data_IF_222765137134
#
_entry.id   IF_222765137134
#
_cell.length_a   1.000
_cell.length_b   1.000
_cell.length_c   1.000
_cell.angle_alpha   90.00
_cell.angle_beta   90.00
_cell.angle_gamma   90.00
#
_symmetry.space_group_name_H-M   'P 1'
#
loop_
_entity.id
_entity.type
_entity.pdbx_description
1 polymer ?
#
# COMPACT_ATOMS: atom_id res chain seq x y z
N UNK A 1 34.46 73.66 -35.88
CA UNK A 1 34.70 73.89 -37.49
C UNK A 1 34.93 73.07 -38.34
N UNK A 2 33.63 72.72 -39.23
CA UNK A 2 33.29 74.14 -40.12
C UNK A 2 31.87 74.30 -39.84
N UNK A 3 31.90 75.78 -38.94
CA UNK A 3 30.15 76.36 -38.62
C UNK A 3 29.80 76.71 -40.19
N UNK A 4 28.77 76.32 -40.76
CA UNK A 4 28.11 76.17 -41.74
C UNK A 4 26.73 77.51 -40.81
N UNK A 5 27.78 79.12 -40.93
CA UNK A 5 26.70 79.83 -39.98
C UNK A 5 25.73 81.12 -41.01
N UNK A 6 25.07 80.15 -42.20
CA UNK A 6 24.30 80.69 -43.01
C UNK A 6 23.11 79.93 -43.43
N UNK A 7 22.58 79.16 -42.24
CA UNK A 7 21.25 78.89 -41.73
C UNK A 7 20.26 79.87 -41.34
N UNK A 8 20.37 80.89 -40.78
CA UNK A 8 19.94 81.73 -39.48
C UNK A 8 19.17 82.67 -40.13
N UNK A 9 18.39 82.95 -41.42
CA UNK A 9 17.59 83.90 -42.13
C UNK A 9 16.15 83.76 -42.23
N UNK A 10 15.72 83.77 -41.01
CA UNK A 10 14.03 83.90 -41.05
C UNK A 10 13.13 82.94 -40.73
N UNK A 11 12.61 82.24 -39.91
CA UNK A 11 11.42 81.49 -39.87
C UNK A 11 10.34 81.33 -40.39
N UNK A 12 9.93 83.15 -40.86
CA UNK A 12 8.51 83.34 -41.67
C UNK A 12 8.85 83.21 -43.06
N UNK A 13 9.95 82.32 -43.23
CA UNK A 13 10.36 81.71 -45.08
C UNK A 13 9.94 80.18 -44.95
N UNK A 14 9.97 79.27 -44.06
CA UNK A 14 9.96 77.96 -43.48
C UNK A 14 8.21 77.35 -44.03
N UNK A 15 7.61 76.57 -45.30
CA UNK A 15 5.88 76.08 -45.08
C UNK A 15 5.88 74.50 -43.98
N UNK A 16 7.04 74.01 -44.19
CA UNK A 16 7.00 72.74 -43.52
C UNK A 16 8.49 72.20 -42.72
N UNK A 17 8.13 71.54 -41.49
CA UNK A 17 9.32 71.24 -40.32
C UNK A 17 9.09 69.38 -40.40
N UNK A 18 9.77 68.49 -40.52
CA UNK A 18 10.00 67.52 -39.77
C UNK A 18 11.43 67.65 -40.05
N UNK A 19 11.28 67.30 -37.82
CA UNK A 19 13.04 67.09 -37.61
C UNK A 19 13.64 68.07 -38.06
N UNK A 20 14.90 67.84 -38.36
CA UNK A 20 15.86 68.57 -39.35
C UNK A 20 15.76 69.40 -40.76
N UNK A 21 14.78 68.33 -41.51
CA UNK A 21 14.13 69.44 -42.79
C UNK A 21 13.21 70.47 -42.58
N UNK A 22 13.69 71.24 -43.62
CA UNK A 22 12.90 72.88 -43.83
C UNK A 22 12.53 72.97 -45.08
N UNK A 23 11.81 73.45 -45.61
CA UNK A 23 10.99 73.34 -46.88
C UNK A 23 10.95 74.88 -47.03
N UNK A 24 11.99 75.85 -48.07
CA UNK A 24 11.52 77.33 -48.83
C UNK A 24 11.13 77.83 -49.26
N UNK A 25 10.05 78.53 -49.18
CA UNK A 25 9.29 79.38 -50.55
C UNK A 25 9.86 79.38 -51.69
N UNK A 26 9.39 78.92 -52.62
CA UNK A 26 9.10 78.55 -53.51
C UNK A 26 10.23 80.23 -54.62
N UNK A 27 11.77 80.21 -54.40
CA UNK A 27 12.08 81.25 -55.33
C UNK A 27 12.44 80.84 -56.62
N UNK A 28 12.24 80.32 -57.48
CA UNK A 28 12.43 79.89 -58.98
C UNK A 28 12.20 81.33 -59.67
N UNK A 29 10.77 81.93 -59.46
CA UNK A 29 10.41 83.43 -59.77
C UNK A 29 11.58 84.02 -60.17
N UNK A 30 12.43 84.22 -58.76
CA UNK A 30 13.72 85.02 -58.64
C UNK A 30 14.78 84.89 -59.12
N UNK A 31 15.16 83.65 -59.82
CA UNK A 31 16.70 83.20 -60.76
C UNK A 31 15.96 83.26 -61.80
N UNK A 32 14.99 83.01 -62.05
CA UNK A 32 14.73 83.10 -63.76
C UNK A 32 14.74 84.43 -63.91
N UNK A 33 14.09 85.55 -63.18
CA UNK A 33 14.24 87.17 -63.88
C UNK A 33 15.85 87.45 -63.20
N UNK A 34 16.26 87.25 -62.77
CA UNK A 34 17.60 87.32 -62.85
C UNK A 34 19.09 86.86 -63.68
N UNK A 35 18.74 85.43 -64.23
CA UNK A 35 19.08 85.02 -65.40
C UNK A 35 18.75 85.71 -66.54
N UNK A 36 17.44 86.10 -66.94
CA UNK A 36 16.94 87.35 -68.33
C UNK A 36 17.84 88.61 -67.70
N UNK A 37 17.81 89.08 -66.88
CA UNK A 37 18.27 90.44 -66.68
C UNK A 37 20.06 90.40 -67.21
N UNK A 38 20.69 88.87 -66.03
CA UNK A 38 22.13 88.95 -66.66
C UNK A 38 22.45 88.53 -68.13
N UNK A 39 21.72 87.38 -68.50
CA UNK A 39 21.62 87.23 -70.36
C UNK A 39 21.34 88.48 -71.21
N UNK A 40 20.73 89.08 -70.65
CA UNK A 40 20.26 90.52 -71.97
C UNK A 40 21.65 91.45 -71.47
N UNK A 41 21.82 91.73 -70.05
CA UNK A 41 23.09 92.38 -70.29
C UNK A 41 24.72 91.80 -70.76
N UNK A 42 24.53 91.07 -70.83
CA UNK A 42 26.09 90.48 -71.60
C UNK A 42 25.77 90.06 -72.83
N UNK A 43 24.71 89.98 -73.32
CA UNK A 43 24.82 89.30 -75.17
C UNK A 43 25.55 90.12 -76.12
N UNK A 44 25.56 91.08 -76.05
CA UNK A 44 26.80 92.24 -76.70
C UNK A 44 28.36 92.32 -75.99
N UNK A 45 28.80 91.75 -75.15
CA UNK A 45 29.50 92.06 -74.44
C UNK A 45 30.62 90.70 -74.22
N UNK A 46 29.92 89.85 -73.73
CA UNK A 46 30.59 88.52 -73.55
C UNK A 46 30.91 87.44 -74.71
N UNK A 47 32.11 87.00 -74.51
CA UNK A 47 32.01 85.97 -76.32
C UNK A 47 31.32 84.46 -75.70
N UNK A 48 30.66 84.24 -76.84
CA UNK A 48 29.77 83.13 -77.45
C UNK A 48 30.25 81.92 -76.55
N UNK A 49 31.20 81.31 -76.62
CA UNK A 49 31.96 80.24 -75.24
C UNK A 49 31.56 80.87 -73.93
N UNK A 50 31.71 81.77 -73.22
CA UNK A 50 31.53 82.16 -71.72
C UNK A 50 29.95 82.40 -71.75
N UNK A 51 28.95 82.75 -72.60
CA UNK A 51 27.70 82.06 -72.38
C UNK A 51 26.92 80.72 -72.82
N UNK A 52 27.85 80.34 -73.60
CA UNK A 52 27.05 78.58 -73.61
C UNK A 52 27.77 78.38 -72.08
N UNK A 53 28.95 78.32 -71.53
CA UNK A 53 29.27 77.88 -70.20
C UNK A 53 28.36 78.27 -69.36
N UNK A 54 28.20 79.41 -69.12
CA UNK A 54 27.02 79.61 -68.07
C UNK A 54 25.87 79.32 -68.90
N UNK A 55 24.97 79.25 -69.80
CA UNK A 55 23.43 78.43 -70.18
C UNK A 55 24.04 77.11 -69.32
N UNK A 56 24.91 76.52 -69.61
CA UNK A 56 24.89 74.74 -69.03
C UNK A 56 25.13 74.55 -68.44
N UNK A 57 26.05 76.15 -67.06
CA UNK A 57 25.77 75.55 -65.84
C UNK A 57 24.37 75.76 -65.24
N UNK A 58 23.77 77.18 -65.91
CA UNK A 58 22.52 77.00 -65.35
C UNK A 58 21.22 75.85 -65.58
N UNK A 59 21.43 75.07 -67.08
CA UNK A 59 21.13 73.77 -67.18
C UNK A 59 21.31 72.53 -66.02
N UNK A 60 22.78 72.89 -65.93
CA UNK A 60 22.77 71.84 -64.74
C UNK A 60 22.67 71.62 -63.42
N UNK A 61 22.66 73.53 -63.02
CA UNK A 61 22.01 73.54 -61.99
C UNK A 61 20.00 73.37 -61.62
N UNK A 62 19.47 73.96 -62.77
CA UNK A 62 18.23 73.49 -62.71
C UNK A 62 17.90 71.70 -63.10
N UNK A 63 18.72 70.77 -62.93
CA UNK A 63 18.61 69.45 -63.29
C UNK A 63 18.60 69.23 -61.75
N UNK A 64 19.90 69.68 -61.00
CA UNK A 64 20.29 69.02 -59.67
C UNK A 64 19.11 69.62 -58.82
N UNK A 65 18.68 70.78 -59.07
CA UNK A 65 17.67 70.87 -58.09
C UNK A 65 16.08 70.36 -58.55
N UNK A 66 16.05 70.10 -59.50
CA UNK A 66 14.75 69.27 -60.11
C UNK A 66 15.27 67.90 -59.49
N UNK A 67 16.15 67.86 -59.06
CA UNK A 67 16.56 66.19 -58.95
C UNK A 67 16.28 66.24 -56.79
N UNK A 68 17.10 67.33 -56.14
CA UNK A 68 16.40 67.34 -55.46
C UNK A 68 15.14 67.88 -54.57
N UNK A 69 14.16 68.15 -55.14
CA UNK A 69 12.83 68.49 -54.88
C UNK A 69 12.32 67.25 -55.42
N UNK A 70 12.32 66.20 -56.53
CA UNK A 70 11.43 65.07 -56.35
C UNK A 70 12.20 64.03 -55.07
N UNK A 71 13.32 64.00 -54.65
CA UNK A 71 14.31 63.64 -53.83
C UNK A 71 13.30 64.10 -52.16
N UNK A 72 13.04 65.35 -52.45
CA UNK A 72 12.23 66.18 -51.03
C UNK A 72 11.21 65.58 -50.72
N UNK A 73 10.28 65.58 -52.39
CA UNK A 73 8.92 65.16 -52.32
C UNK A 73 9.27 63.40 -51.94
N UNK A 74 9.70 62.75 -52.15
CA UNK A 74 9.49 61.21 -51.76
C UNK A 74 10.26 61.48 -50.12
N UNK A 75 10.89 62.36 -49.80
CA UNK A 75 11.16 62.08 -48.09
C UNK A 75 10.06 62.47 -47.29
N UNK A 76 9.26 63.52 -47.95
CA UNK A 76 8.13 63.82 -47.15
C UNK A 76 7.04 62.51 -46.78
N UNK A 77 6.73 61.81 -48.32
CA UNK A 77 5.79 61.23 -48.66
C UNK A 77 6.14 59.83 -47.25
N UNK A 78 7.46 59.30 -47.50
CA UNK A 78 8.26 58.74 -46.51
C UNK A 78 7.90 59.06 -44.81
N UNK A 79 8.02 60.33 -44.64
CA UNK A 79 7.89 60.91 -43.09
C UNK A 79 6.47 60.97 -42.92
N UNK A 80 5.40 61.08 -43.96
CA UNK A 80 3.72 61.09 -43.70
C UNK A 80 3.74 59.08 -43.18
N UNK A 81 4.31 59.11 -43.90
CA UNK A 81 3.97 57.25 -43.96
C UNK A 81 4.36 56.70 -42.92
N UNK A 82 5.58 57.09 -42.24
CA UNK A 82 6.09 56.80 -41.13
C UNK A 82 5.06 57.39 -39.91
N UNK A 83 4.81 58.37 -40.26
CA UNK A 83 4.11 59.08 -39.04
C UNK A 83 2.72 58.37 -38.90
N UNK A 84 1.69 58.16 -39.90
CA UNK A 84 0.71 57.48 -40.12
C UNK A 84 0.93 55.93 -39.43
N UNK A 85 1.81 55.37 -39.75
CA UNK A 85 2.28 54.01 -39.14
C UNK A 85 2.92 54.24 -38.10
N UNK A 86 3.55 54.54 -37.28
CA UNK A 86 3.40 54.91 -35.76
C UNK A 86 2.29 55.35 -34.83
N UNK A 87 1.20 56.49 -35.61
CA UNK A 87 0.12 56.24 -34.64
C UNK A 87 -1.08 55.60 -35.46
N UNK A 88 -0.70 54.58 -36.04
CA UNK A 88 -1.81 53.92 -36.19
C UNK A 88 -1.60 51.90 -35.95
N UNK A 89 -0.05 52.13 -35.77
CA UNK A 89 0.34 50.68 -35.43
C UNK A 89 0.90 50.41 -33.87
N UNK A 90 1.29 51.48 -33.27
CA UNK A 90 1.59 51.51 -31.68
C UNK A 90 0.67 50.84 -30.98
N UNK A 91 1.08 50.29 -29.80
CA UNK A 91 0.72 49.35 -29.26
C UNK A 91 0.47 50.12 -27.71
N UNK A 92 0.06 50.58 -26.36
CA UNK A 92 0.36 50.27 -25.47
C UNK A 92 0.12 49.84 -24.07
N UNK A 93 1.33 49.11 -23.57
CA UNK A 93 1.09 47.83 -22.55
C UNK A 93 1.48 48.50 -21.64
N UNK A 94 0.66 48.50 -20.52
CA UNK A 94 0.28 49.37 -18.99
C UNK A 94 0.46 47.91 -18.20
N UNK A 95 1.52 48.19 -17.23
CA UNK A 95 1.82 46.91 -16.00
C UNK A 95 1.24 47.18 -14.52
N UNK A 96 -0.01 46.97 -14.29
CA UNK A 96 -0.50 47.31 -12.89
C UNK A 96 -1.46 46.44 -12.24
N UNK A 97 -1.38 46.59 -10.95
CA UNK A 97 -2.66 46.00 -10.10
C UNK A 97 -4.25 46.52 -10.34
N UNK A 98 -4.06 47.58 -10.85
CA UNK A 98 -5.38 48.49 -10.94
C UNK A 98 -5.73 48.84 -12.31
N UNK A 99 -6.63 48.55 -12.78
CA UNK A 99 -7.43 48.76 -14.18
C UNK A 99 -6.59 50.09 -14.80
N UNK A 100 -6.04 50.45 -15.77
CA UNK A 100 -5.44 51.96 -16.01
C UNK A 100 -7.13 52.55 -17.01
N UNK A 101 -7.06 54.08 -16.17
CA UNK A 101 -8.28 54.65 -16.28
C UNK A 101 -8.26 55.99 -17.38
N UNK A 102 -6.54 56.16 -17.34
CA UNK A 102 -6.20 57.34 -18.73
C UNK A 102 -5.56 56.53 -19.89
N UNK A 103 -5.89 57.77 -21.19
CA UNK A 103 -4.87 57.17 -21.77
C UNK A 103 -5.22 55.83 -22.84
N UNK A 104 -6.90 55.64 -22.77
CA UNK A 104 -7.02 54.08 -23.19
C UNK A 104 -7.32 54.66 -24.40
N UNK A 105 -6.87 53.71 -25.23
CA UNK A 105 -7.12 53.87 -27.01
C UNK A 105 -7.77 52.44 -27.21
N UNK A 106 -9.40 52.68 -27.78
CA UNK A 106 -9.63 51.33 -28.09
C UNK A 106 -8.67 50.58 -29.05
N UNK A 107 -8.67 49.29 -28.75
CA UNK A 107 -7.62 47.80 -29.42
C UNK A 107 -6.22 48.73 -29.44
N UNK A 108 -6.20 49.20 -29.02
CA UNK A 108 -4.48 50.08 -28.83
C UNK A 108 -3.77 49.60 -27.21
N UNK A 109 -4.72 49.58 -26.29
CA UNK A 109 -4.25 50.17 -25.05
C UNK A 109 -4.32 48.09 -24.39
N UNK A 110 -2.88 47.58 -23.72
CA UNK A 110 -3.02 46.46 -23.48
C UNK A 110 -2.75 46.75 -22.08
N UNK A 111 -3.47 46.04 -20.59
CA UNK A 111 -2.83 45.63 -19.58
C UNK A 111 -2.41 44.28 -18.91
N UNK A 112 -1.22 44.68 -18.41
CA UNK A 112 -0.83 43.43 -18.05
C UNK A 112 -1.64 43.69 -16.23
N UNK A 113 -2.39 42.66 -15.98
CA UNK A 113 -3.03 43.12 -14.96
C UNK A 113 -2.22 41.65 -13.80
N UNK A 114 -1.77 42.15 -13.02
CA UNK A 114 -1.00 41.44 -11.59
C UNK A 114 -1.73 41.69 -10.51
N UNK A 115 -2.15 42.57 -10.52
CA UNK A 115 -3.45 41.86 -9.38
C UNK A 115 -3.65 40.63 -8.22
N UNK A 116 -3.19 39.44 -8.54
CA UNK A 116 -3.36 37.91 -8.22
C UNK A 116 -1.84 37.68 -8.33
N UNK A 117 -1.00 38.40 -8.21
CA UNK A 117 0.72 37.95 -8.65
C UNK A 117 1.20 37.69 -9.95
N UNK A 118 2.23 36.92 -10.34
CA UNK A 118 2.79 37.15 -11.72
C UNK A 118 2.58 35.36 -11.54
N UNK A 119 2.69 34.63 -13.18
CA UNK A 119 2.37 35.57 -14.25
C UNK A 119 0.94 36.32 -13.75
N UNK A 120 0.68 37.71 -15.00
CA UNK A 120 -0.54 38.21 -14.83
C UNK A 120 -1.04 37.68 -15.59
N UNK A 121 -2.68 38.48 -15.74
CA UNK A 121 -3.45 38.59 -17.38
C UNK A 121 -3.65 39.41 -17.96
N UNK A 122 -2.78 39.13 -19.62
CA UNK A 122 -3.28 40.35 -20.59
C UNK A 122 -4.36 40.58 -20.63
N UNK A 123 -5.03 41.89 -20.83
CA UNK A 123 -5.97 41.99 -21.30
C UNK A 123 -6.06 43.29 -22.34
N UNK A 124 -7.63 43.09 -23.12
CA UNK A 124 -7.10 44.31 -24.17
C UNK A 124 -8.27 45.02 -24.11
N UNK A 125 -8.26 46.38 -23.94
CA UNK A 125 -9.24 47.78 -23.89
C UNK A 125 -9.64 47.53 -25.51
N UNK A 126 -11.52 47.32 -24.95
CA UNK A 126 -12.19 47.13 -26.28
C UNK A 126 -13.65 47.57 -25.98
N UNK A 127 -14.26 48.19 -26.36
CA UNK A 127 -15.34 48.72 -26.58
C UNK A 127 -16.08 49.22 -25.15
N UNK A 128 -15.11 50.09 -24.82
CA UNK A 128 -15.13 50.61 -23.01
C UNK A 128 -15.37 49.60 -21.98
N UNK A 129 -13.97 48.53 -22.01
CA UNK A 129 -14.31 47.31 -21.12
C UNK A 129 -12.93 47.00 -21.32
N UNK A 130 -12.36 46.12 -20.76
CA UNK A 130 -10.89 45.17 -20.00
C UNK A 130 -11.48 44.19 -20.89
N UNK A 131 -10.88 43.59 -21.69
CA UNK A 131 -11.46 42.01 -22.13
C UNK A 131 -10.16 41.33 -22.25
N UNK A 132 -10.48 40.11 -21.72
CA UNK A 132 -8.88 39.28 -21.51
C UNK A 132 -8.82 38.43 -22.09
N UNK A 133 -7.09 38.63 -22.73
CA UNK A 133 -6.55 37.58 -23.95
C UNK A 133 -6.60 36.07 -23.41
N UNK A 134 -7.08 35.63 -23.49
CA UNK A 134 -7.49 33.69 -22.76
C UNK A 134 -6.51 33.43 -24.50
N UNK A 135 -4.86 32.71 -23.85
CA UNK A 135 -4.55 31.55 -25.00
C UNK A 135 -5.58 30.24 -25.13
N UNK A 136 -5.52 29.62 -26.44
CA UNK A 136 -5.72 28.89 -26.51
C UNK A 136 -5.92 27.66 -25.81
N UNK A 137 -6.40 27.24 -24.87
CA UNK A 137 -6.45 25.95 -24.03
C UNK A 137 -7.49 24.70 -24.62
N UNK A 138 -7.54 24.43 -25.75
CA UNK A 138 -8.48 23.42 -26.17
C UNK A 138 -7.74 22.26 -26.43
N UNK A 139 -6.68 22.05 -26.79
CA UNK A 139 -5.49 20.89 -26.82
C UNK A 139 -5.27 20.79 -25.42
N UNK A 140 -4.81 21.35 -24.54
CA UNK A 140 -4.83 21.25 -22.96
C UNK A 140 -5.77 20.58 -22.71
N UNK A 141 -7.14 20.73 -23.25
CA UNK A 141 -8.26 20.63 -21.74
C UNK A 141 -8.46 18.99 -22.56
N UNK A 142 -8.22 18.79 -23.82
CA UNK A 142 -8.24 17.23 -24.55
C UNK A 142 -7.24 16.51 -24.52
N UNK A 143 -6.41 16.93 -24.38
CA UNK A 143 -5.31 16.16 -23.74
C UNK A 143 -5.39 15.35 -22.51
N UNK A 144 -5.55 16.92 -21.53
CA UNK A 144 -5.85 16.18 -20.40
C UNK A 144 -6.73 15.17 -19.73
N UNK A 145 -8.15 15.29 -20.46
CA UNK A 145 -9.46 14.73 -20.48
C UNK A 145 -9.09 12.97 -20.72
N UNK A 146 -8.11 12.89 -21.91
CA UNK A 146 -7.97 11.48 -22.13
C UNK A 146 -6.75 11.35 -21.44
N UNK A 147 -5.61 11.65 -21.01
CA UNK A 147 -4.99 11.23 -19.81
C UNK A 147 -6.00 10.56 -18.49
N UNK A 148 -6.53 12.02 -17.86
CA UNK A 148 -7.65 11.40 -16.94
C UNK A 148 -8.38 10.18 -17.40
N UNK A 149 -9.24 9.85 -18.43
CA UNK A 149 -9.79 8.73 -18.85
C UNK A 149 -9.11 7.75 -18.97
N UNK A 150 -7.52 7.49 -19.23
CA UNK A 150 -6.60 6.22 -19.61
C UNK A 150 -6.11 5.90 -18.18
N UNK A 151 -6.40 7.02 -17.06
CA UNK A 151 -6.05 6.90 -15.71
C UNK A 151 -7.04 6.02 -14.76
N UNK A 152 -8.03 6.74 -15.16
CA UNK A 152 -9.30 6.08 -14.75
C UNK A 152 -9.72 4.46 -15.04
N UNK A 153 -9.43 4.49 -16.45
CA UNK A 153 -9.49 3.00 -17.10
C UNK A 153 -8.73 1.90 -16.34
N UNK A 154 -7.01 2.41 -16.30
CA UNK A 154 -6.12 1.63 -15.50
C UNK A 154 -6.31 1.32 -14.35
N UNK A 155 -6.37 2.50 -13.66
CA UNK A 155 -7.36 2.37 -12.21
C UNK A 155 -8.24 1.23 -12.04
N UNK A 156 -9.39 1.55 -12.58
CA UNK A 156 -10.77 0.34 -12.41
C UNK A 156 -9.92 -1.26 -12.53
N UNK A 157 -9.30 -1.36 -13.59
CA UNK A 157 -8.75 -2.54 -14.38
C UNK A 157 -8.08 -2.93 -12.74
N UNK A 158 -6.97 -2.78 -12.51
CA UNK A 158 -6.53 -3.02 -11.51
C UNK A 158 -7.29 -2.97 -9.90
N UNK A 159 -8.30 -2.34 -9.73
CA UNK A 159 -8.99 -2.66 -9.08
C UNK A 159 -9.73 -3.68 -9.15
N UNK A 160 -10.37 -3.79 -9.85
CA UNK A 160 -11.06 -5.01 -10.15
C UNK A 160 -10.40 -6.46 -9.89
N UNK A 161 -8.69 -6.14 -10.94
CA UNK A 161 -8.19 -7.69 -10.33
C UNK A 161 -8.03 -7.67 -8.86
N UNK A 162 -7.72 -6.88 -8.21
CA UNK A 162 -7.02 -6.83 -6.79
C UNK A 162 -8.29 -7.63 -6.46
N UNK A 163 -9.84 -6.72 -6.33
CA UNK A 163 -10.87 -7.85 -6.15
C UNK A 163 -11.00 -9.47 -6.22
N UNK A 164 -10.73 -9.82 -7.16
CA UNK A 164 -10.91 -10.83 -7.51
C UNK A 164 -10.07 -11.75 -6.97
N UNK A 165 -8.81 -11.00 -6.89
CA UNK A 165 -7.50 -12.03 -5.96
C UNK A 165 -7.80 -12.05 -4.86
N UNK A 166 -8.46 -11.03 -4.15
CA UNK A 166 -9.31 -10.86 -2.70
C UNK A 166 -10.33 -11.96 -2.44
N UNK A 167 -11.37 -11.95 -3.29
CA UNK A 167 -12.12 -13.08 -2.95
C UNK A 167 -11.93 -14.80 -3.35
N UNK A 168 -10.92 -14.99 -4.61
CA UNK A 168 -10.55 -15.96 -4.33
C UNK A 168 -9.42 -16.49 -3.14
N UNK A 169 -8.37 -15.36 -2.91
CA UNK A 169 -8.21 -16.45 -1.67
C UNK A 169 -9.11 -16.30 -0.66
N UNK A 170 -10.19 -15.40 -0.20
CA UNK A 170 -11.26 -16.02 0.89
C UNK A 170 -11.47 -16.85 0.47
N UNK A 171 -12.20 -17.25 -0.60
CA UNK A 171 -12.90 -18.94 -1.00
C UNK A 171 -11.59 -20.43 -0.75
N UNK A 172 -10.71 -19.66 -0.99
CA UNK A 172 -9.77 -20.52 -1.05
C UNK A 172 -9.02 -20.57 0.93
N UNK A 173 -8.93 -19.46 1.31
CA UNK A 173 -9.25 -19.75 3.06
C UNK A 173 -10.72 -20.84 3.80
N UNK A 174 -11.73 -20.23 3.27
CA UNK A 174 -12.90 -20.97 3.26
C UNK A 174 -13.30 -21.77 3.17
N UNK A 175 -12.52 -22.79 1.83
CA UNK A 175 -12.41 -24.01 1.74
C UNK A 175 -11.35 -24.90 2.69
N UNK A 176 -10.34 -24.24 2.80
CA UNK A 176 -9.38 -25.06 3.94
C UNK A 176 -9.85 -25.19 5.44
N UNK A 177 -10.69 -24.39 6.06
CA UNK A 177 -11.55 -24.06 7.44
C UNK A 177 -12.30 -25.11 7.05
N UNK A 178 -13.04 -25.20 5.71
CA UNK A 178 -14.71 -26.16 6.42
C UNK A 178 -13.82 -27.81 6.21
N UNK A 179 -12.93 -28.00 5.10
CA UNK A 179 -12.51 -29.05 5.32
C UNK A 179 -11.35 -29.28 6.66
N UNK A 180 -10.33 -28.47 7.10
CA UNK A 180 -10.31 -28.67 8.62
C UNK A 180 -11.34 -28.84 9.42
N UNK A 181 -12.83 -27.94 9.68
CA UNK A 181 -13.76 -28.41 10.62
C UNK A 181 -14.17 -29.59 10.07
N UNK A 182 -14.27 -30.63 9.04
CA UNK A 182 -14.73 -31.54 9.04
C UNK A 182 -14.31 -32.59 9.60
N UNK A 183 -13.17 -32.89 9.34
CA UNK A 183 -11.51 -33.48 9.77
C UNK A 183 -11.82 -33.28 11.46
N UNK A 184 -11.69 -31.99 11.93
CA UNK A 184 -11.91 -32.25 13.43
C UNK A 184 -13.51 -32.78 13.63
N UNK A 185 -14.69 -32.88 13.22
CA UNK A 185 -15.64 -33.62 13.23
C UNK A 185 -15.67 -35.07 13.58
N UNK A 186 -14.89 -35.29 12.06
CA UNK A 186 -14.58 -36.85 12.85
C UNK A 186 -13.84 -37.04 13.49
N UNK A 187 -13.07 -36.68 13.87
CA UNK A 187 -11.89 -37.37 15.20
C UNK A 187 -12.89 -36.82 16.42
N UNK A 188 -13.78 -35.84 16.89
CA UNK A 188 -14.91 -36.26 17.63
C UNK A 188 -15.30 -37.19 18.09
N UNK A 189 -16.02 -37.77 16.12
CA UNK A 189 -16.76 -38.73 16.50
C UNK A 189 -16.43 -40.36 16.95
N UNK A 190 -15.00 -40.22 16.47
CA UNK A 190 -14.11 -41.22 16.85
C UNK A 190 -13.90 -41.87 18.18
N UNK A 191 -13.50 -39.97 18.87
CA UNK A 191 -13.46 -39.92 20.37
C UNK A 191 -14.40 -40.40 21.43
N UNK A 192 -15.45 -40.11 20.66
CA UNK A 192 -17.16 -40.46 21.09
C UNK A 192 -17.60 -41.80 21.10
N UNK A 193 -16.86 -42.57 20.19
CA UNK A 193 -17.43 -44.10 20.12
C UNK A 193 -16.44 -44.79 20.77
N UNK A 194 -15.01 -44.29 20.52
CA UNK A 194 -14.22 -45.01 21.75
C UNK A 194 -14.30 -45.04 23.19
N UNK A 195 -14.37 -43.63 23.53
CA UNK A 195 -15.29 -43.31 25.22
C UNK A 195 -16.53 -44.21 25.27
N UNK A 196 -17.35 -44.73 24.58
CA UNK A 196 -18.31 -45.43 24.62
C UNK A 196 -17.72 -47.36 24.68
N UNK A 197 -17.11 -47.31 24.45
CA UNK A 197 -15.94 -48.47 24.18
C UNK A 197 -15.42 -48.68 25.75
N UNK A 198 -14.81 -47.84 26.28
CA UNK A 198 -14.24 -47.76 27.68
C UNK A 198 -15.28 -47.44 28.48
N UNK A 199 -16.32 -47.10 28.56
CA UNK A 199 -17.34 -46.81 29.42
C UNK A 199 -17.80 -48.60 29.56
N UNK A 200 -17.97 -49.46 28.62
CA UNK A 200 -18.26 -50.50 28.79
C UNK A 200 -17.66 -51.90 29.67
N UNK A 201 -16.15 -51.25 29.09
CA UNK A 201 -15.03 -51.93 29.55
C UNK A 201 -15.10 -52.00 30.95
N UNK A 202 -15.35 -50.64 31.76
CA UNK A 202 -15.28 -50.36 32.70
C UNK A 202 -16.31 -51.11 33.65
N UNK A 203 -17.67 -50.56 32.94
CA UNK A 203 -18.82 -51.52 33.55
C UNK A 203 -18.19 -53.12 33.41
N UNK A 204 -17.91 -53.26 32.47
CA UNK A 204 -17.36 -55.16 32.47
C UNK A 204 -16.35 -55.62 33.56
N UNK A 205 -15.63 -54.63 33.97
CA UNK A 205 -14.68 -54.69 35.31
C UNK A 205 -15.13 -54.25 36.46
N UNK A 206 -15.94 -53.72 36.65
CA UNK A 206 -16.64 -53.33 37.82
C UNK A 206 -17.67 -54.62 38.27
N UNK A 207 -18.45 -55.09 37.25
CA UNK A 207 -19.03 -56.37 37.82
C UNK A 207 -18.24 -57.55 37.66
N UNK A 208 -17.40 -57.86 37.01
CA UNK A 208 -16.18 -58.88 37.11
C UNK A 208 -15.14 -58.75 38.69
N UNK A 209 -15.03 -58.00 39.34
CA UNK A 209 -14.70 -57.23 40.51
C UNK A 209 -16.03 -57.29 41.58
N UNK A 210 -16.93 -57.24 41.38
CA UNK A 210 -17.83 -58.02 42.00
C UNK A 210 -17.86 -59.12 42.63
N UNK A 211 -17.84 -60.12 41.30
CA UNK A 211 -18.02 -61.51 41.29
C UNK A 211 -16.83 -61.81 41.64
N UNK A 212 -16.03 -61.72 41.91
CA UNK A 212 -14.50 -61.63 42.39
C UNK A 212 -14.29 -61.50 43.99
N UNK A 213 -15.06 -60.68 44.51
CA UNK A 213 -15.64 -60.15 46.20
C UNK A 213 -16.26 -61.09 46.65
N UNK A 214 -17.86 -61.51 45.95
CA UNK A 214 -18.14 -62.65 46.69
C UNK A 214 -17.71 -63.73 46.27
N UNK A 215 -17.05 -64.18 45.49
CA UNK A 215 -16.19 -65.78 45.86
C UNK A 215 -14.68 -65.49 46.69
N UNK A 216 -14.19 -64.32 47.36
CA UNK A 216 -13.44 -64.03 48.09
C UNK A 216 -13.99 -64.34 49.24
N UNK A 217 -14.79 -64.03 49.61
CA UNK A 217 -15.72 -63.60 50.89
C UNK A 217 -16.04 -65.48 50.77
N UNK A 218 -16.79 -66.13 49.87
CA UNK A 218 -17.50 -67.48 49.84
C UNK A 218 -16.01 -68.53 50.48
N UNK A 219 -14.73 -67.91 50.41
CA UNK A 219 -13.85 -69.13 50.35
C UNK A 219 -13.30 -68.88 51.68
N UNK A 220 -13.35 -67.63 52.16
CA UNK A 220 -12.96 -66.92 53.67
C UNK A 220 -14.08 -67.71 54.21
N UNK A 221 -14.93 -67.88 54.21
CA UNK A 221 -16.44 -69.01 55.18
C UNK A 221 -15.98 -69.99 55.52
N UNK A 222 -15.87 -70.87 54.06
CA UNK A 222 -15.29 -72.07 53.88
C UNK A 222 -13.87 -72.54 54.89
N UNK A 223 -12.96 -71.95 54.34
CA UNK A 223 -11.70 -71.37 55.30
C UNK A 223 -12.03 -71.41 57.11
N UNK A 224 -12.71 -70.62 57.54
CA UNK A 224 -13.10 -70.50 58.96
C UNK A 224 -13.77 -71.86 58.93
N UNK A 225 -14.80 -72.35 58.00
CA UNK A 225 -15.36 -73.99 59.00
C UNK A 225 -14.26 -75.02 58.53
N UNK A 226 -13.08 -74.84 57.79
CA UNK A 226 -12.66 -75.90 57.93
C UNK A 226 -11.17 -75.74 59.04
N UNK A 227 -11.09 -74.75 59.30
CA UNK A 227 -10.38 -74.55 60.80
C UNK A 227 -10.90 -75.09 62.14
N UNK A 228 -12.00 -74.76 61.85
CA UNK A 228 -13.05 -74.90 63.25
C UNK A 228 -13.22 -76.36 62.99
N UNK A 229 -13.19 -77.03 61.99
CA UNK A 229 -13.58 -79.14 62.24
C UNK A 229 -12.37 -79.16 62.15
N UNK A 230 -10.79 -78.53 61.83
CA UNK A 230 -9.50 -79.01 61.81
C UNK A 230 -9.14 -79.42 63.52
N UNK A 231 -9.85 -78.43 64.29
CA UNK A 231 -9.40 -78.16 65.70
C UNK A 231 -10.37 -79.27 66.54
N UNK A 232 -11.18 -79.31 65.56
CA UNK A 232 -12.51 -80.49 66.24
C UNK A 232 -11.48 -81.93 66.27
N UNK A 233 -10.85 -82.00 64.74
CA UNK A 233 -10.15 -83.61 64.75
C UNK A 233 -9.03 -83.21 65.61
N UNK A 234 -8.57 -82.07 65.53
CA UNK A 234 -7.08 -82.08 66.60
C UNK A 234 -7.62 -82.58 68.46
N UNK A 235 -8.18 -81.92 68.97
CA UNK A 235 -8.94 -82.81 70.04
C UNK A 235 -9.65 -83.99 70.11
N UNK A 236 -10.10 -84.67 68.84
CA UNK A 236 -10.33 -86.01 68.97
C UNK A 236 -9.20 -86.78 68.75
N UNK A 237 -8.35 -86.49 68.41
CA UNK A 237 -7.13 -87.58 68.33
C UNK A 237 -6.01 -86.92 69.73
N UNK A 238 -6.43 -85.85 70.25
CA UNK A 238 -5.81 -86.01 71.79
C UNK A 238 -6.28 -86.93 73.02
N UNK A 239 -7.61 -86.90 72.66
CA UNK A 239 -8.79 -87.59 73.56
C UNK A 239 -8.03 -88.98 73.10
N UNK A 240 -8.41 -89.55 72.41
CA UNK A 240 -7.61 -90.59 71.21
C UNK A 240 -6.55 -91.50 72.23
N UNK A 241 -5.76 -89.90 71.94
CA UNK A 241 -4.00 -90.44 72.34
C UNK A 241 -3.91 -91.48 73.81
N UNK A 242 -4.77 -90.36 74.71
CA UNK A 242 -4.73 -90.37 75.79
C UNK A 242 -5.88 -91.91 76.20
N UNK A 243 -6.67 -92.20 75.80
CA UNK A 243 -7.73 -93.76 75.92
C UNK A 243 -6.48 -94.87 75.51
N UNK A 244 -5.47 -94.46 74.37
CA UNK A 244 -4.94 -95.71 73.89
C UNK A 244 -3.67 -95.79 74.90
N UNK A 245 -3.11 -94.47 75.55
CA UNK A 245 -1.84 -94.75 76.93
C UNK A 245 -2.86 -95.33 78.27
N UNK A 246 -4.02 -95.18 78.34
CA UNK A 246 -4.93 -95.78 79.11
C UNK A 246 -5.12 -97.24 78.95
N UNK A 247 -5.15 -97.93 77.76
CA UNK A 247 -5.48 -99.31 77.16
C UNK A 247 -3.83 -99.48 77.16
N UNK A 248 -2.91 -99.50 77.08
CA UNK A 248 -1.72 -99.48 77.35
C UNK A 248 -0.79 -99.92 78.72
N UNK A 249 -1.39 -99.46 79.61
CA UNK A 249 -1.40 -99.50 80.94
C UNK A 249 -2.04 -100.95 81.42
N UNK A 250 -3.70 -100.43 81.24
CA UNK A 250 -4.27 -102.04 81.68
C UNK A 250 -3.86 -102.83 81.13
N UNK A 251 -3.37 -103.19 79.96
CA UNK A 251 -2.96 -104.44 78.90
C UNK A 251 -1.45 -104.99 79.84
N UNK A 252 -1.09 -103.74 80.53
CA UNK A 252 1.00 -103.92 81.64
C UNK A 252 0.54 -104.36 82.55
N UNK A 253 -1.16 -104.28 83.14
CA UNK A 253 -1.30 -104.77 84.73
C UNK A 253 -1.73 -106.35 84.33
N UNK A 254 -2.41 -106.24 82.96
CA UNK A 254 -2.65 -107.71 82.97
C UNK A 254 -1.63 -108.85 82.68
N UNK A 255 -0.76 -108.06 81.88
CA UNK A 255 0.48 -108.95 81.64
C UNK A 255 1.14 -109.71 82.83
N UNK A 256 1.05 -108.61 84.14
CA UNK A 256 1.72 -109.24 84.87
C UNK A 256 1.05 -109.92 85.76
N UNK A 257 -0.28 -109.69 86.12
CA UNK A 257 -1.01 -110.58 86.77
C UNK A 257 -0.91 -111.90 86.07
N UNK A 258 -1.37 -111.74 84.81
CA UNK A 258 -1.10 -112.93 84.23
C UNK A 258 0.25 -114.01 84.56
N UNK A 259 1.55 -113.27 84.50
CA UNK A 259 2.49 -113.52 84.71
C UNK A 259 2.20 -114.11 86.30
N UNK A 260 1.86 -113.36 87.43
CA UNK A 260 1.68 -113.73 88.74
C UNK A 260 0.53 -114.75 89.07
N UNK A 261 -0.32 -115.52 88.45
CA UNK A 261 -1.30 -116.40 87.86
C UNK A 261 -0.87 -117.58 87.93
N UNK A 262 0.22 -117.86 86.63
CA UNK A 262 1.01 -118.56 86.05
C UNK A 262 2.47 -119.26 86.63
N UNK A 263 2.46 -118.57 87.65
CA UNK A 263 4.12 -119.20 88.72
C UNK A 263 3.25 -119.50 89.65
N UNK A 264 1.95 -119.09 90.09
CA UNK A 264 1.19 -119.62 91.69
C UNK A 264 0.62 -121.06 90.92
N UNK A 265 0.07 -121.02 89.54
CA UNK A 265 -0.17 -121.77 88.74
C UNK A 265 0.79 -123.26 88.64
N UNK A 266 1.90 -122.91 88.87
CA UNK A 266 3.43 -123.88 88.52
C UNK A 266 3.42 -124.42 90.20
N UNK A 267 3.68 -123.27 91.00
CA UNK A 267 3.80 -123.56 92.37
C UNK A 267 2.65 -124.91 92.75
N UNK A 268 1.22 -124.75 92.61
CA UNK A 268 0.19 -126.00 92.66
C UNK A 268 0.08 -126.53 92.18
N UNK A 269 0.44 -126.86 90.92
CA UNK A 269 1.11 -128.21 90.08
C UNK A 269 2.41 -129.18 90.38
N UNK A 270 3.46 -128.38 91.29
CA UNK A 270 4.31 -129.42 92.23
C UNK A 270 3.96 -129.92 93.34
N UNK A 271 3.50 -128.57 94.03
CA UNK A 271 2.65 -129.35 95.45
C UNK A 271 1.45 -130.54 95.08
N UNK A 272 1.00 -130.49 93.94
CA UNK A 272 0.06 -131.42 93.79
C UNK A 272 0.91 -132.94 92.80
N UNK A 273 2.03 -132.62 92.69
CA UNK A 273 2.15 -133.74 91.96
C UNK A 273 3.34 -134.34 93.31
N UNK A 274 3.75 -133.65 94.57
CA UNK A 274 4.00 -134.50 95.57
C UNK A 274 3.05 -134.91 96.85
N UNK A 275 1.88 -134.56 96.46
CA UNK A 275 0.86 -135.42 97.08
C UNK A 275 0.55 -136.47 96.66
N UNK A 276 0.57 -136.71 95.20
CA UNK A 276 0.36 -137.53 93.89
C UNK A 276 1.10 -139.16 94.90
N UNK A 277 2.36 -138.58 94.56
CA UNK A 277 3.69 -138.89 95.43
C UNK A 277 3.77 -140.01 96.38
N UNK A 278 2.89 -138.80 97.15
CA UNK A 278 2.95 -139.60 99.10
C UNK A 278 1.77 -140.48 99.14
N UNK A 279 0.64 -139.99 98.41
CA UNK A 279 -0.37 -141.03 98.37
C UNK A 279 -0.37 -142.42 97.35
N UNK A 280 0.39 -142.46 96.25
CA UNK A 280 1.19 -143.22 95.65
C UNK A 280 1.94 -144.76 96.81
N UNK A 281 2.86 -144.08 98.14
CA UNK A 281 3.63 -144.95 98.94
C UNK A 281 2.72 -145.30 99.78
N UNK A 282 1.55 -144.95 99.93
CA UNK A 282 0.86 -145.45 101.19
C UNK A 282 -0.10 -146.58 101.06
N UNK A 283 -0.23 -147.05 99.92
CA UNK A 283 -0.70 -148.03 99.20
C UNK A 283 0.59 -149.19 98.80
#
# INVERSE_FOLDING_TARGET
LIAADECDTDPSKDKYIFGNYREIKDTRSLIDRLYAQIMGSLSNKASKELLDTLDKKLQENVKETEVIRKESEAAKKIAEQVAENLKNNTVDIIEGVNPPTANLKDRKTLWHDISKGKPGILKLWKDGKWDPVVPDVESVKKETLEQVSKDIETTKSELNQKVQEAQKQATGQFNEVKESLQGVSRTISDVQNKQGEIDKKVTKFEQDSNGFKLSIESLTKKDTDISNKLNTVEQTVEGTKKTISDVQQTANDLKKTTTEIKEQAGKISEKLTSVEKQANTLT
#
